data_IF_129487507642
#
_entry.id   IF_129487507642
#
_cell.length_a   1.000
_cell.length_b   1.000
_cell.length_c   1.000
_cell.angle_alpha   90.00
_cell.angle_beta   90.00
_cell.angle_gamma   90.00
#
_symmetry.space_group_name_H-M   'P 1'
#
loop_
_entity.id
_entity.type
_entity.pdbx_description
1 polymer ?
#
# COMPACT_ATOMS: atom_id res chain seq x y z
N UNK A 1 -15.59 -6.17 -14.26
CA UNK A 1 -14.49 -5.82 -14.78
C UNK A 1 -13.60 -6.76 -15.06
N UNK A 2 -13.03 -7.32 -14.78
CA UNK A 2 -11.55 -7.95 -15.29
C UNK A 2 -12.19 -9.10 -16.06
N UNK A 3 -12.88 -9.56 -16.46
CA UNK A 3 -13.58 -10.63 -16.93
C UNK A 3 -14.09 -9.91 -18.89
N UNK A 4 -14.65 -8.81 -18.50
CA UNK A 4 -14.87 -8.14 -20.05
C UNK A 4 -13.59 -7.87 -20.53
N UNK A 5 -13.21 -7.18 -19.64
CA UNK A 5 -11.13 -7.03 -20.63
C UNK A 5 -10.59 -8.21 -21.07
N UNK A 6 -10.80 -8.84 -20.15
CA UNK A 6 -10.22 -10.27 -20.22
C UNK A 6 -11.00 -10.61 -21.95
N UNK A 7 -12.32 -10.74 -22.14
CA UNK A 7 -12.80 -11.05 -23.51
C UNK A 7 -12.46 -10.33 -24.37
N UNK A 8 -12.43 -8.74 -24.18
CA UNK A 8 -12.19 -8.19 -25.04
C UNK A 8 -10.89 -8.16 -25.57
N UNK A 9 -9.79 -8.93 -24.93
CA UNK A 9 -8.52 -8.93 -25.60
C UNK A 9 -8.64 -10.44 -26.56
N UNK A 10 -8.94 -10.94 -26.36
CA UNK A 10 -9.71 -12.27 -27.34
C UNK A 10 -10.48 -11.80 -28.17
N UNK A 11 -10.75 -12.50 -29.41
CA UNK A 11 -11.70 -13.02 -30.32
C UNK A 11 -13.41 -13.74 -29.96
N UNK A 12 -12.98 -13.90 -28.61
CA UNK A 12 -14.14 -14.91 -28.69
C UNK A 12 -15.56 -14.42 -28.69
N UNK A 13 -15.77 -13.28 -28.48
CA UNK A 13 -17.09 -12.35 -28.55
C UNK A 13 -16.55 -11.37 -28.88
N UNK A 14 -17.04 -11.53 -30.68
CA UNK A 14 -16.60 -9.98 -31.07
C UNK A 14 -18.08 -9.00 -30.89
N UNK A 15 -19.40 -9.55 -30.68
CA UNK A 15 -20.31 -8.46 -30.10
C UNK A 15 -20.32 -7.43 -29.29
N UNK A 16 -19.76 -8.49 -28.14
CA UNK A 16 -19.37 -7.86 -26.82
C UNK A 16 -18.33 -6.56 -27.06
N UNK A 17 -17.49 -7.33 -27.95
CA UNK A 17 -16.04 -6.33 -27.95
C UNK A 17 -16.24 -5.21 -29.03
N UNK A 18 -17.55 -5.47 -29.79
CA UNK A 18 -18.18 -4.01 -30.58
C UNK A 18 -18.72 -3.30 -29.55
N UNK A 19 -19.70 -3.33 -28.74
CA UNK A 19 -20.17 -2.96 -27.84
C UNK A 19 -19.25 -1.94 -26.53
N UNK A 20 -18.24 -2.93 -26.29
CA UNK A 20 -17.32 -2.62 -25.79
C UNK A 20 -16.72 -0.49 -26.25
N UNK A 21 -16.19 -1.04 -27.75
CA UNK A 21 -15.71 -0.42 -28.55
C UNK A 21 -16.94 0.73 -28.77
N UNK A 22 -18.17 0.57 -28.79
CA UNK A 22 -18.94 1.64 -29.33
C UNK A 22 -19.65 2.12 -27.65
N UNK A 23 -19.65 2.40 -26.89
CA UNK A 23 -20.10 2.41 -25.27
C UNK A 23 -19.89 3.77 -25.27
N UNK A 24 -18.76 4.50 -25.82
CA UNK A 24 -19.06 5.91 -26.09
C UNK A 24 -17.94 6.69 -26.75
N UNK A 25 -19.34 7.63 -27.18
CA UNK A 25 -19.20 9.02 -28.08
C UNK A 25 -17.97 8.85 -29.16
N UNK A 26 -17.29 8.07 -29.78
CA UNK A 26 -16.84 8.08 -31.07
C UNK A 26 -17.45 7.49 -32.33
N UNK A 27 -16.76 7.84 -32.97
CA UNK A 27 -17.77 7.10 -34.66
C UNK A 27 -17.72 5.95 -34.03
N UNK A 28 -18.84 5.30 -34.63
CA UNK A 28 -18.96 4.19 -34.49
C UNK A 28 -17.89 2.91 -35.67
N UNK A 29 -18.06 1.88 -34.77
CA UNK A 29 -17.00 0.56 -35.25
C UNK A 29 -18.07 -0.32 -35.96
N UNK A 30 -18.13 -0.74 -36.75
CA UNK A 30 -18.82 -1.70 -37.37
C UNK A 30 -18.54 -3.70 -36.71
N UNK A 31 -19.65 -3.93 -36.57
CA UNK A 31 -19.35 -5.11 -36.21
C UNK A 31 -18.18 -6.06 -37.08
N UNK A 32 -18.54 -6.15 -38.46
CA UNK A 32 -17.75 -6.63 -39.28
C UNK A 32 -15.92 -6.04 -38.93
N UNK A 33 -16.13 -5.08 -38.46
CA UNK A 33 -14.51 -5.14 -38.46
C UNK A 33 -14.19 -5.20 -36.94
N UNK A 34 -14.81 -5.46 -35.82
CA UNK A 34 -14.63 -6.27 -34.54
C UNK A 34 -14.24 -7.59 -34.97
N UNK A 35 -14.92 -8.12 -35.40
CA UNK A 35 -14.62 -9.82 -35.98
C UNK A 35 -13.69 -10.03 -36.87
N UNK A 36 -12.84 -8.87 -37.43
CA UNK A 36 -11.72 -9.29 -37.94
C UNK A 36 -10.81 -8.84 -36.66
N UNK A 37 -10.91 -8.50 -35.37
CA UNK A 37 -9.83 -8.40 -34.14
C UNK A 37 -9.66 -6.82 -33.88
N UNK A 38 -10.07 -6.05 -34.53
CA UNK A 38 -9.89 -4.72 -34.19
C UNK A 38 -10.15 -4.58 -33.04
N UNK A 39 -9.66 -3.79 -32.01
CA UNK A 39 -10.06 -3.50 -30.67
C UNK A 39 -9.88 -1.76 -30.36
N UNK A 40 -10.62 -0.81 -30.41
CA UNK A 40 -10.22 0.64 -30.43
C UNK A 40 -9.04 1.22 -29.01
N UNK A 41 -9.38 0.46 -28.41
CA UNK A 41 -8.78 0.58 -26.85
C UNK A 41 -7.26 0.40 -27.16
N UNK A 42 -7.30 -0.43 -28.00
CA UNK A 42 -5.71 -1.51 -28.23
C UNK A 42 -5.19 -1.50 -28.97
N UNK A 43 -5.69 -0.80 -30.27
CA UNK A 43 -5.42 -0.85 -31.70
C UNK A 43 -4.12 0.59 -31.50
N UNK A 44 -3.26 0.47 -32.48
CA UNK A 44 -2.35 1.13 -32.23
C UNK A 44 -2.41 2.56 -33.75
N UNK A 45 -2.93 1.92 -34.85
CA UNK A 45 -3.11 2.19 -36.32
C UNK A 45 -4.13 1.39 -36.53
N UNK A 46 -4.90 1.85 -37.58
CA UNK A 46 -5.63 1.13 -38.48
C UNK A 46 -4.57 -0.37 -38.91
N UNK A 47 -3.62 -0.50 -39.42
CA UNK A 47 -2.22 -1.76 -39.90
C UNK A 47 -2.22 -2.25 -38.66
N UNK A 48 -2.31 -1.85 -36.90
CA UNK A 48 -2.11 -2.61 -36.36
C UNK A 48 -3.39 -2.81 -35.27
N UNK A 49 -4.25 -3.48 -35.47
CA UNK A 49 -5.90 -3.35 -35.26
C UNK A 49 -6.07 -3.72 -33.85
N UNK A 50 -5.07 -4.81 -33.51
CA UNK A 50 -4.77 -5.22 -31.76
C UNK A 50 -3.22 -5.33 -31.39
N UNK A 51 -2.69 -4.22 -31.01
CA UNK A 51 -1.28 -3.98 -30.50
C UNK A 51 -0.79 -5.00 -29.61
N UNK A 52 0.44 -5.96 -29.73
CA UNK A 52 0.38 -6.57 -28.75
C UNK A 52 1.50 -6.22 -27.56
N UNK A 53 1.57 -5.04 -27.80
CA UNK A 53 2.07 -4.34 -26.55
C UNK A 53 0.59 -3.78 -25.42
N UNK A 54 0.03 -2.93 -25.72
CA UNK A 54 -1.10 -2.59 -25.27
C UNK A 54 -1.73 -3.75 -24.90
N UNK A 55 -2.16 -5.03 -25.43
CA UNK A 55 -2.70 -6.36 -25.14
C UNK A 55 -1.69 -6.76 -23.71
N UNK A 56 -0.66 -6.82 -23.80
CA UNK A 56 0.11 -7.37 -22.82
C UNK A 56 -0.16 -6.21 -21.53
N UNK A 57 0.19 -5.25 -21.52
CA UNK A 57 -0.02 -4.10 -20.65
C UNK A 57 -1.71 -4.13 -19.75
N UNK A 58 -2.95 -4.49 -20.70
CA UNK A 58 -3.86 -5.01 -20.06
C UNK A 58 -4.21 -6.20 -19.36
N UNK A 59 -3.16 -7.12 -19.95
CA UNK A 59 -3.60 -8.29 -19.38
C UNK A 59 -2.74 -8.19 -18.09
N UNK A 60 -1.56 -7.63 -17.63
CA UNK A 60 -1.23 -7.36 -16.54
C UNK A 60 -1.60 -6.50 -15.72
N UNK A 61 -2.29 -5.55 -15.94
CA UNK A 61 -3.83 -4.80 -15.33
C UNK A 61 -5.03 -5.27 -14.79
N UNK A 62 -5.08 -6.39 -16.18
CA UNK A 62 -6.13 -7.56 -15.33
C UNK A 62 -5.83 -8.21 -14.22
N UNK A 63 -4.34 -9.33 -14.27
CA UNK A 63 -3.78 -10.12 -13.59
C UNK A 63 -3.57 -9.26 -11.75
N UNK A 64 -2.65 -8.36 -11.95
CA UNK A 64 -2.77 -7.27 -10.60
C UNK A 64 -4.35 -6.69 -10.31
N UNK A 65 -5.17 -6.78 -10.88
CA UNK A 65 -6.84 -6.27 -10.08
C UNK A 65 -7.09 -7.49 -9.51
N UNK A 66 -7.12 -8.66 -10.37
CA UNK A 66 -7.11 -9.89 -9.90
C UNK A 66 -6.60 -10.11 -8.63
N UNK A 67 -5.32 -9.90 -8.47
CA UNK A 67 -4.28 -10.34 -7.20
C UNK A 67 -5.56 -9.46 -5.88
N UNK A 68 -5.40 -8.39 -6.30
CA UNK A 68 -5.61 -7.59 -4.97
C UNK A 68 -7.03 -7.40 -5.40
N UNK A 69 -8.28 -7.96 -5.78
CA UNK A 69 -9.23 -8.31 -4.95
C UNK A 69 -9.22 -9.94 -4.82
N UNK A 70 -8.29 -10.74 -5.13
CA UNK A 70 -8.24 -11.91 -4.36
C UNK A 70 -7.74 -12.06 -2.81
N UNK A 71 -6.95 -10.53 -2.69
CA UNK A 71 -6.06 -10.35 -0.89
C UNK A 71 -7.40 -9.82 -0.46
N UNK A 72 -8.48 -9.59 -0.94
CA UNK A 72 -9.68 -8.99 -0.03
C UNK A 72 -9.95 -9.92 0.84
N UNK A 73 -9.90 -9.76 2.44
CA UNK A 73 -11.25 -10.76 2.93
C UNK A 73 -12.23 -11.41 2.37
N UNK A 74 -13.33 -12.17 2.79
CA UNK A 74 -14.39 -12.18 2.33
C UNK A 74 -15.34 -11.35 2.62
N UNK A 75 -15.20 -10.86 3.84
CA UNK A 75 -16.51 -10.62 4.95
C UNK A 75 -16.22 -9.20 4.54
N UNK A 76 -15.16 -8.57 3.19
CA UNK A 76 -14.99 -7.09 3.30
C UNK A 76 -14.94 -6.57 1.73
N UNK A 77 -15.44 -7.94 0.87
CA UNK A 77 -16.02 -8.06 -0.58
C UNK A 77 -16.95 -6.97 -0.91
N UNK A 78 -18.06 -6.51 -0.33
CA UNK A 78 -18.82 -5.67 -0.50
C UNK A 78 -19.24 -4.65 0.11
N UNK A 79 -17.55 -3.79 0.71
CA UNK A 79 -17.41 -2.97 0.90
C UNK A 79 -16.30 -2.24 -0.20
N UNK A 80 -16.37 -0.81 -0.25
CA UNK A 80 -15.67 0.14 -1.32
C UNK A 80 -14.01 -0.50 -1.24
N UNK A 81 -13.56 -0.34 -2.11
CA UNK A 81 -12.33 -0.54 -2.36
C UNK A 81 -11.38 0.75 -1.81
N UNK A 82 -10.51 -0.32 -0.60
CA UNK A 82 -9.10 0.70 0.02
C UNK A 82 -8.37 1.68 -0.83
N UNK A 83 -8.36 0.95 -1.78
CA UNK A 83 -7.71 2.14 -2.59
C UNK A 83 -8.18 2.12 -3.75
N UNK A 84 -8.65 3.23 -4.78
CA UNK A 84 -9.54 3.50 -6.22
C UNK A 84 -8.40 3.10 -7.14
N UNK A 85 -9.61 3.07 -8.46
CA UNK A 85 -8.30 2.75 -9.43
C UNK A 85 -7.78 4.41 -9.76
N UNK A 86 -6.79 5.16 -10.14
CA UNK A 86 -6.11 6.10 -9.88
C UNK A 86 -5.26 6.70 -11.00
N UNK A 87 -5.33 7.37 -11.60
CA UNK A 87 -4.20 8.25 -12.91
C UNK A 87 -4.04 8.94 -12.07
N UNK A 88 -2.92 9.68 -12.15
CA UNK A 88 -2.17 10.81 -11.90
C UNK A 88 -1.65 11.76 -12.49
N UNK A 89 -1.23 12.84 -13.20
CA UNK A 89 -1.06 13.72 -14.20
C UNK A 89 -1.08 14.97 -13.76
N UNK A 90 0.00 16.14 -14.78
CA UNK A 90 -0.08 17.44 -14.53
C UNK A 90 -0.87 18.13 -15.68
N UNK A 91 -1.27 19.32 -15.19
CA UNK A 91 -1.91 20.13 -16.60
C UNK A 91 -1.96 21.60 -16.07
N UNK A 92 -1.29 22.40 -16.87
CA UNK A 92 -1.35 23.77 -16.56
C UNK A 92 -2.89 24.54 -16.65
N UNK A 93 -3.91 23.10 -16.95
CA UNK A 93 -5.54 23.68 -17.35
C UNK A 93 -6.37 22.59 -16.93
N UNK A 94 -6.66 22.59 -15.92
CA UNK A 94 -7.55 21.24 -14.96
C UNK A 94 -8.95 21.54 -16.24
N UNK A 95 -9.41 22.19 -16.59
CA UNK A 95 -10.78 22.54 -16.83
C UNK A 95 -10.56 22.21 -18.49
N UNK A 96 -9.38 22.27 -19.07
CA UNK A 96 -9.25 21.44 -20.97
C UNK A 96 -9.12 19.95 -20.55
N UNK A 97 -8.14 20.22 -19.35
CA UNK A 97 -7.68 18.43 -19.73
C UNK A 97 -8.67 17.70 -19.37
N UNK A 98 -9.80 18.12 -17.97
CA UNK A 98 -10.86 17.47 -17.88
C UNK A 98 -11.78 17.32 -19.11
N UNK A 99 -11.90 17.91 -20.22
CA UNK A 99 -13.49 18.23 -21.14
C UNK A 99 -12.53 17.20 -22.07
N UNK A 100 -10.82 17.27 -21.70
CA UNK A 100 -9.83 16.33 -22.66
C UNK A 100 -10.53 14.78 -22.24
N UNK A 101 -10.23 14.79 -21.49
CA UNK A 101 -10.25 13.48 -20.50
C UNK A 101 -11.71 12.38 -21.17
N UNK A 102 -12.64 13.62 -20.75
CA UNK A 102 -14.21 13.51 -20.99
C UNK A 102 -14.33 13.50 -22.08
N UNK A 103 -13.84 13.40 -23.27
CA UNK A 103 -13.66 13.54 -24.60
C UNK A 103 -13.13 12.44 -24.95
N UNK A 104 -12.14 11.81 -24.26
CA UNK A 104 -10.96 10.75 -24.62
C UNK A 104 -9.94 11.42 -25.41
N UNK A 105 -10.08 12.70 -25.34
CA UNK A 105 -8.51 13.12 -26.12
C UNK A 105 -7.09 12.93 -25.06
N UNK A 106 -6.25 12.17 -25.58
CA UNK A 106 -4.89 12.13 -24.55
C UNK A 106 -5.12 11.41 -23.44
N UNK A 107 -6.19 10.45 -23.17
CA UNK A 107 -6.01 9.88 -22.30
C UNK A 107 -5.81 8.67 -22.61
N UNK A 108 -5.69 7.94 -21.02
CA UNK A 108 -4.82 6.63 -21.05
C UNK A 108 -5.64 5.55 -21.52
N UNK A 109 -5.46 4.71 -22.46
CA UNK A 109 -6.03 3.63 -23.21
C UNK A 109 -6.75 2.64 -22.18
N UNK A 110 -6.10 2.08 -21.14
CA UNK A 110 -6.60 1.12 -20.17
C UNK A 110 -7.81 1.91 -19.20
N UNK A 111 -7.51 2.89 -18.62
CA UNK A 111 -8.38 3.71 -18.09
C UNK A 111 -9.97 4.05 -18.79
N UNK A 112 -9.51 4.17 -20.48
CA UNK A 112 -10.67 4.24 -21.33
C UNK A 112 -11.17 2.87 -21.75
N UNK A 113 -10.66 1.87 -21.65
CA UNK A 113 -11.08 0.52 -21.99
C UNK A 113 -12.01 0.25 -20.63
N UNK A 114 -11.41 0.29 -19.56
CA UNK A 114 -12.26 0.42 -17.87
C UNK A 114 -13.88 0.83 -17.82
N UNK A 115 -13.36 2.26 -18.44
CA UNK A 115 -15.02 3.24 -18.79
C UNK A 115 -15.48 2.59 -19.24
N UNK A 116 -15.06 1.92 -20.40
CA UNK A 116 -16.09 1.66 -21.39
C UNK A 116 -16.91 0.71 -20.89
N UNK A 117 -16.26 -0.76 -20.36
CA UNK A 117 -16.75 -1.69 -19.64
C UNK A 117 -17.68 -1.33 -18.46
N UNK A 118 -17.37 0.08 -17.55
CA UNK A 118 -18.04 0.19 -16.44
C UNK A 118 -19.76 1.06 -16.90
N UNK A 119 -19.62 1.59 -18.40
CA UNK A 119 -20.46 2.38 -18.75
C UNK A 119 -21.41 1.18 -19.24
N UNK A 120 -21.33 0.11 -19.47
CA UNK A 120 -22.06 -1.02 -19.76
C UNK A 120 -22.65 -1.69 -18.81
N UNK A 121 -21.72 -1.97 -18.44
CA UNK A 121 -21.81 -3.22 -17.56
C UNK A 121 -21.93 -2.83 -15.79
N UNK A 122 -21.66 -1.46 -15.62
CA UNK A 122 -21.60 -1.33 -14.05
C UNK A 122 -21.76 0.25 -13.95
N UNK A 123 -23.19 0.58 -14.66
CA UNK A 123 -22.98 2.15 -14.66
C UNK A 123 -22.87 2.82 -12.94
N UNK A 124 -23.25 2.49 -11.50
CA UNK A 124 -22.94 2.98 -10.91
C UNK A 124 -21.46 3.23 -10.80
N UNK A 125 -20.46 2.42 -11.58
CA UNK A 125 -19.30 3.20 -11.67
C UNK A 125 -18.67 4.65 -12.43
N UNK A 126 -18.03 6.08 -12.19
CA UNK A 126 -18.28 6.55 -12.98
C UNK A 126 -16.45 7.20 -12.51
N UNK A 127 -15.85 7.41 -13.49
CA UNK A 127 -14.28 7.89 -13.25
C UNK A 127 -15.00 9.44 -13.01
N UNK A 128 -14.25 9.86 -11.62
CA UNK A 128 -14.15 11.10 -11.22
C UNK A 128 -12.95 11.95 -11.14
N UNK A 129 -12.78 13.12 -10.94
CA UNK A 129 -11.60 13.80 -12.17
C UNK A 129 -11.48 15.34 -11.04
N UNK A 130 -10.29 15.60 -9.79
CA UNK A 130 -10.09 15.96 -8.80
C UNK A 130 -8.53 16.81 -9.28
N UNK A 131 -8.76 17.97 -9.05
CA UNK A 131 -7.38 18.81 -8.53
C UNK A 131 -6.71 18.05 -7.25
N UNK A 132 -5.87 17.97 -7.13
CA UNK A 132 -5.89 17.35 -5.83
C UNK A 132 -4.63 17.98 -5.23
N UNK A 133 -3.80 18.68 -6.06
CA UNK A 133 -2.88 19.84 -5.79
C UNK A 133 -2.36 20.76 -6.76
N UNK A 134 -1.60 21.81 -5.98
CA UNK A 134 -1.64 23.37 -6.98
C UNK A 134 -0.21 23.14 -6.80
N UNK A 135 0.66 23.27 -8.30
CA UNK A 135 2.02 23.61 -7.92
C UNK A 135 2.53 24.97 -8.31
N UNK A 136 3.53 25.75 -7.77
CA UNK A 136 3.66 27.10 -8.33
C UNK A 136 5.27 26.95 -8.75
N UNK A 137 6.01 25.58 -8.47
CA UNK A 137 7.48 26.04 -9.51
C UNK A 137 7.55 25.15 -10.64
N UNK A 138 8.25 25.29 -11.54
CA UNK A 138 7.94 24.08 -12.91
C UNK A 138 8.69 22.50 -12.38
N UNK A 139 9.74 22.29 -11.39
CA UNK A 139 10.24 21.47 -10.85
C UNK A 139 9.26 20.08 -10.64
N UNK A 140 8.48 20.92 -9.61
CA UNK A 140 6.95 20.13 -8.58
C UNK A 140 6.64 19.66 -9.30
N UNK A 141 6.04 19.81 -11.10
CA UNK A 141 5.78 19.11 -11.97
C UNK A 141 6.01 17.65 -12.56
N UNK A 142 6.89 17.60 -11.81
CA UNK A 142 7.61 16.04 -12.24
C UNK A 142 7.36 15.50 -11.25
N UNK A 143 7.92 15.56 -10.09
CA UNK A 143 8.38 15.36 -8.75
C UNK A 143 7.15 15.20 -8.03
N UNK A 144 5.60 16.12 -8.23
CA UNK A 144 4.12 15.93 -7.77
C UNK A 144 3.82 14.66 -8.65
N UNK A 145 4.15 14.58 -9.75
CA UNK A 145 3.46 13.56 -10.71
C UNK A 145 4.10 12.22 -9.82
N UNK A 146 5.29 11.99 -9.74
CA UNK A 146 5.92 11.12 -9.35
C UNK A 146 5.38 10.25 -7.67
N UNK A 147 5.36 11.14 -6.79
CA UNK A 147 4.88 11.38 -5.67
C UNK A 147 3.37 10.91 -5.71
N UNK A 148 2.36 11.51 -6.37
CA UNK A 148 1.46 10.96 -6.61
C UNK A 148 0.68 9.36 -7.15
N UNK A 149 1.83 9.54 -7.28
CA UNK A 149 1.67 8.00 -7.74
C UNK A 149 1.95 6.67 -7.33
N UNK A 150 2.88 7.20 -6.78
CA UNK A 150 3.51 6.04 -5.57
C UNK A 150 2.61 6.18 -4.13
N UNK A 151 1.62 7.30 -4.06
CA UNK A 151 1.01 7.43 -2.60
C UNK A 151 -0.39 7.13 -3.01
N UNK A 152 -0.46 7.13 -4.10
CA UNK A 152 -1.93 6.69 -4.52
C UNK A 152 -2.15 5.51 -5.14
N UNK A 153 -1.11 4.83 -6.18
CA UNK A 153 -1.00 3.24 -5.98
C UNK A 153 -1.06 3.65 -7.85
N UNK A 154 -0.80 4.64 -8.60
CA UNK A 154 -1.63 5.02 -9.68
C UNK A 154 -0.60 4.18 -10.72
N UNK A 155 0.19 3.42 -10.81
CA UNK A 155 1.01 2.19 -11.37
C UNK A 155 0.27 1.17 -11.41
N UNK A 156 0.27 0.41 -12.79
CA UNK A 156 -0.28 -0.89 -12.99
C UNK A 156 0.54 -2.13 -12.32
N UNK A 157 1.24 -2.49 -11.87
CA UNK A 157 2.41 -3.24 -11.36
C UNK A 157 2.12 -3.21 -9.83
N UNK A 158 1.39 -1.63 -9.10
CA UNK A 158 1.02 -1.75 -7.66
C UNK A 158 -0.38 -2.09 -7.66
N UNK A 159 -1.40 -2.06 -9.16
CA UNK A 159 -2.11 -2.89 -8.73
C UNK A 159 -3.49 -2.14 -8.73
N UNK A 160 -3.50 -1.08 -8.52
CA UNK A 160 -4.28 0.06 -8.33
C UNK A 160 -4.55 0.77 -9.10
N UNK A 161 -3.26 1.03 -10.65
CA UNK A 161 -3.59 2.29 -11.40
C UNK A 161 -3.52 2.32 -12.88
N UNK A 162 -3.98 3.03 -13.78
CA UNK A 162 -3.40 3.10 -15.12
C UNK A 162 -2.50 2.95 -15.57
N UNK A 163 -1.21 3.77 -14.98
CA UNK A 163 -0.30 3.95 -15.61
C UNK A 163 1.23 3.18 -15.28
N UNK A 164 1.49 3.34 -16.79
CA UNK A 164 2.39 1.35 -17.39
C UNK A 164 3.84 2.15 -17.51
N UNK A 165 3.79 3.71 -18.03
CA UNK A 165 4.56 4.30 -17.71
C UNK A 165 5.80 5.25 -16.03
N UNK A 166 6.92 5.05 -16.02
CA UNK A 166 7.23 6.27 -15.22
C UNK A 166 6.92 7.06 -15.47
N UNK A 167 6.03 8.15 -14.60
CA UNK A 167 5.46 9.45 -13.94
C UNK A 167 6.52 10.33 -14.52
N UNK A 168 5.64 11.65 -14.38
CA UNK A 168 7.02 13.09 -14.32
C UNK A 168 7.52 13.27 -15.85
N UNK A 169 7.47 12.58 -16.73
CA UNK A 169 8.30 12.48 -17.89
C UNK A 169 7.16 13.12 -18.82
N UNK A 170 5.81 13.58 -18.76
CA UNK A 170 4.99 14.69 -19.86
C UNK A 170 4.99 15.76 -19.42
N UNK A 171 5.60 16.35 -18.59
CA UNK A 171 5.36 17.34 -18.11
C UNK A 171 6.11 19.03 -19.09
N UNK A 172 6.05 18.77 -20.30
CA UNK A 172 6.51 19.65 -21.40
C UNK A 172 5.76 21.15 -20.99
N UNK A 173 4.24 20.93 -20.38
CA UNK A 173 3.24 22.04 -20.73
C UNK A 173 3.87 23.56 -19.47
N UNK A 174 4.83 22.67 -18.73
CA UNK A 174 5.80 23.59 -17.41
C UNK A 174 6.51 24.64 -18.40
N UNK A 175 6.92 24.11 -18.95
CA UNK A 175 8.07 25.01 -20.50
C UNK A 175 6.91 25.97 -20.79
N UNK A 176 6.17 26.01 -21.00
CA UNK A 176 5.44 27.34 -21.85
C UNK A 176 4.93 28.54 -20.72
N UNK A 177 5.22 27.86 -19.61
CA UNK A 177 4.77 29.25 -18.42
C UNK A 177 6.24 30.34 -18.40
N UNK A 178 5.47 30.99 -18.67
CA UNK A 178 6.55 32.24 -18.26
C UNK A 178 7.28 32.84 -16.52
N UNK A 179 8.29 32.94 -16.39
CA UNK A 179 8.93 32.94 -15.22
C UNK A 179 7.82 34.39 -14.40
N UNK A 180 6.97 35.15 -14.69
CA UNK A 180 6.28 36.19 -14.32
C UNK A 180 4.86 35.16 -13.85
N UNK A 181 4.64 34.48 -14.79
CA UNK A 181 3.23 33.32 -14.25
C UNK A 181 3.76 32.61 -13.13
N UNK A 182 4.98 32.05 -13.18
CA UNK A 182 5.13 31.29 -11.65
C UNK A 182 4.87 32.28 -10.57
N UNK A 183 5.63 33.33 -10.37
CA UNK A 183 5.82 34.68 -9.60
C UNK A 183 4.20 35.08 -9.12
N UNK A 184 2.98 35.07 -9.99
CA UNK A 184 2.16 35.81 -9.69
C UNK A 184 1.17 34.13 -9.10
N UNK A 185 1.82 33.11 -9.51
CA UNK A 185 1.09 31.44 -9.04
C UNK A 185 1.50 31.46 -7.78
N UNK A 186 3.05 31.81 -7.32
CA UNK A 186 3.36 31.77 -5.77
C UNK A 186 2.70 32.58 -4.84
N UNK A 187 2.68 33.71 -5.55
CA UNK A 187 2.28 34.33 -4.54
C UNK A 187 0.44 34.13 -4.29
N UNK A 188 -0.20 34.11 -5.24
CA UNK A 188 -1.53 33.68 -4.77
C UNK A 188 -1.45 32.34 -3.89
N UNK A 189 -0.84 31.33 -3.93
CA UNK A 189 -0.36 30.04 -3.60
C UNK A 189 -0.60 30.32 -2.23
N UNK A 190 0.78 31.20 -1.69
CA UNK A 190 0.97 31.66 -0.32
C UNK A 190 -0.08 32.28 0.53
N UNK A 191 -0.94 33.37 -0.46
CA UNK A 191 -2.06 33.95 0.34
C UNK A 191 -3.46 33.11 0.31
N UNK A 192 -3.67 31.97 -0.45
CA UNK A 192 -4.64 31.31 -0.82
C UNK A 192 -4.37 29.75 0.45
N UNK A 193 -3.47 29.31 0.34
CA UNK A 193 -3.05 27.82 1.05
C UNK A 193 -2.79 28.29 2.54
N UNK A 194 -3.61 27.46 3.23
CA UNK A 194 -3.71 27.39 4.67
C UNK A 194 -1.97 26.47 4.94
N UNK A 195 -0.86 26.59 4.55
CA UNK A 195 0.16 26.07 4.41
C UNK A 195 1.00 25.71 5.81
N UNK A 196 0.85 26.86 6.56
CA UNK A 196 1.44 27.39 7.86
C UNK A 196 0.74 26.89 9.00
N UNK A 197 -0.97 27.14 8.65
CA UNK A 197 -1.77 26.39 9.63
C UNK A 197 -1.91 24.79 9.78
N UNK A 198 -1.43 24.30 7.99
CA UNK A 198 -1.20 23.14 8.45
C UNK A 198 -0.39 22.03 8.62
N UNK A 199 0.65 23.22 8.44
CA UNK A 199 2.49 22.85 9.02
C UNK A 199 2.15 22.52 10.43
N UNK A 200 1.79 23.86 11.01
CA UNK A 200 1.95 23.92 12.24
C UNK A 200 0.57 22.75 13.20
N UNK A 201 -0.39 22.27 12.22
CA UNK A 201 -0.97 21.26 12.97
C UNK A 201 -0.82 19.89 12.44
N UNK A 202 0.09 19.57 11.71
CA UNK A 202 0.39 18.32 11.30
C UNK A 202 2.24 18.20 12.05
N UNK A 203 2.47 19.73 12.50
CA UNK A 203 3.69 19.43 13.45
C UNK A 203 2.96 18.96 14.93
N UNK A 204 1.95 19.74 15.30
CA UNK A 204 1.10 19.59 16.59
C UNK A 204 0.87 17.90 16.55
N UNK A 205 0.19 17.46 15.41
CA UNK A 205 0.08 15.94 15.47
C UNK A 205 0.68 14.91 15.60
N UNK A 206 2.14 15.23 14.90
CA UNK A 206 2.83 14.33 15.09
C UNK A 206 3.84 14.40 16.38
N UNK A 207 3.70 15.28 17.09
CA UNK A 207 4.37 15.55 18.04
C UNK A 207 3.57 14.87 19.32
N UNK A 208 2.44 15.05 19.23
CA UNK A 208 1.38 14.47 20.21
C UNK A 208 1.24 13.06 19.98
N UNK A 209 1.63 12.31 18.81
CA UNK A 209 1.83 11.03 18.34
C UNK A 209 3.04 10.68 19.06
N UNK A 210 4.38 11.35 18.63
CA UNK A 210 5.51 11.04 19.64
C UNK A 210 5.50 11.03 21.25
N UNK A 211 4.67 11.78 21.62
CA UNK A 211 4.36 11.89 23.21
C UNK A 211 3.52 10.41 23.76
N UNK A 212 2.82 10.40 22.70
CA UNK A 212 1.61 8.85 23.37
C UNK A 212 2.61 7.89 23.34
N UNK A 213 3.21 7.34 22.01
CA UNK A 213 4.45 6.37 21.69
C UNK A 213 5.35 6.13 23.01
N UNK A 214 5.88 7.58 23.76
CA UNK A 214 7.22 7.91 24.08
C UNK A 214 6.17 7.44 25.87
N UNK A 215 5.08 7.58 26.05
CA UNK A 215 4.13 7.32 27.03
C UNK A 215 4.20 5.72 26.89
N UNK A 216 3.65 5.05 26.01
CA UNK A 216 3.35 3.71 26.08
C UNK A 216 4.51 3.05 26.26
N UNK A 217 5.61 3.78 25.64
CA UNK A 217 7.11 2.89 26.01
C UNK A 217 7.61 2.41 27.54
N UNK A 218 7.55 3.92 28.02
CA UNK A 218 7.97 4.18 29.04
C UNK A 218 7.18 3.09 29.99
N UNK A 219 5.44 3.06 29.83
CA UNK A 219 4.57 2.24 30.39
C UNK A 219 5.22 0.81 30.19
N UNK A 220 5.44 0.21 29.20
CA UNK A 220 6.29 -1.20 29.13
C UNK A 220 7.71 -1.58 29.74
N UNK A 221 8.14 -0.03 29.69
CA UNK A 221 9.91 -0.30 30.36
C UNK A 221 9.64 -0.24 31.96
N UNK A 222 8.49 0.27 32.26
CA UNK A 222 8.13 -0.08 33.79
C UNK A 222 7.72 -1.12 34.09
N UNK A 223 7.02 -1.65 33.42
CA UNK A 223 5.94 -3.26 33.47
C UNK A 223 7.06 -4.35 33.64
N UNK A 224 7.96 -4.20 32.44
CA UNK A 224 9.52 -5.31 32.29
C UNK A 224 10.50 -4.89 33.72
N UNK A 225 10.55 -3.86 33.90
CA UNK A 225 11.32 -3.53 35.56
C UNK A 225 10.58 -4.03 36.68
N UNK A 226 9.16 -3.95 36.28
CA UNK A 226 8.51 -4.89 37.72
C UNK A 226 8.82 -5.90 37.78
N UNK A 227 8.22 -6.91 36.30
CA UNK A 227 8.42 -8.35 35.91
C UNK A 227 10.21 -9.04 36.55
N UNK A 228 11.17 -7.62 36.00
CA UNK A 228 12.63 -8.60 36.16
C UNK A 228 12.83 -8.22 38.03
N UNK A 229 12.41 -7.29 38.72
CA UNK A 229 12.21 -7.75 40.11
C UNK A 229 11.83 -9.01 40.44
N UNK A 230 10.90 -9.03 40.28
CA UNK A 230 9.96 -10.04 40.70
C UNK A 230 10.58 -11.63 40.34
N UNK A 231 11.04 -11.89 39.35
CA UNK A 231 12.23 -13.11 39.05
C UNK A 231 13.27 -12.90 39.67
N UNK A 232 13.56 -11.98 39.91
CA UNK A 232 15.17 -11.71 40.61
C UNK A 232 14.93 -12.05 42.09
N UNK A 233 14.01 -11.78 42.89
CA UNK A 233 13.47 -12.17 44.13
C UNK A 233 12.93 -13.67 44.44
N UNK A 234 12.33 -14.33 42.93
CA UNK A 234 12.13 -16.03 42.81
C UNK A 234 13.27 -16.33 43.10
N UNK A 235 14.44 -15.61 42.02
CA UNK A 235 15.66 -16.85 42.03
C UNK A 235 16.22 -16.69 43.47
N UNK A 236 16.08 -15.74 43.96
CA UNK A 236 17.04 -15.09 45.18
C UNK A 236 16.75 -16.18 46.31
N UNK A 237 15.11 -16.24 46.30
CA UNK A 237 14.38 -17.19 46.90
C UNK A 237 14.66 -18.90 46.91
N UNK A 238 14.62 -19.22 45.69
CA UNK A 238 15.04 -20.43 45.02
C UNK A 238 16.44 -20.70 45.74
N UNK A 239 17.74 -19.73 45.25
CA UNK A 239 18.60 -19.85 45.55
C UNK A 239 19.27 -19.85 47.01
N UNK A 240 18.39 -19.45 48.03
CA UNK A 240 18.40 -19.97 49.23
C UNK A 240 17.42 -21.11 49.79
N UNK A 241 16.86 -21.26 49.29
CA UNK A 241 16.39 -22.90 49.43
C UNK A 241 16.89 -23.84 49.21
N UNK A 242 17.73 -23.54 47.71
CA UNK A 242 18.28 -24.95 47.64
C UNK A 242 20.02 -24.97 48.16
N UNK A 243 20.42 -23.91 49.05
CA UNK A 243 21.53 -24.12 49.92
C UNK A 243 21.03 -24.58 51.33
N UNK A 244 20.22 -23.92 51.69
CA UNK A 244 19.69 -24.76 52.83
C UNK A 244 19.59 -26.05 53.06
N UNK A 245 18.41 -26.82 51.81
CA UNK A 245 18.83 -28.42 51.68
C UNK A 245 20.35 -28.85 51.34
N UNK A 246 20.96 -28.41 50.52
CA UNK A 246 22.31 -28.89 50.71
C UNK A 246 22.76 -28.72 51.91
N UNK A 247 23.12 -27.94 52.66
CA UNK A 247 23.61 -27.86 54.26
C UNK A 247 22.83 -28.63 55.25
N UNK A 248 21.43 -28.98 55.05
CA UNK A 248 20.61 -29.96 55.94
C UNK A 248 21.09 -31.15 55.43
N UNK A 249 21.71 -31.39 53.99
CA UNK A 249 21.80 -32.49 53.48
C UNK A 249 23.17 -33.37 53.62
N UNK A 250 24.20 -32.63 54.08
CA UNK A 250 25.67 -32.63 54.33
C UNK A 250 25.43 -33.10 56.08
N UNK A 251 24.80 -32.18 56.99
CA UNK A 251 24.80 -32.18 58.60
C UNK A 251 24.09 -33.77 58.29
N UNK A 252 23.12 -34.48 57.73
CA UNK A 252 22.61 -35.60 57.35
C UNK A 252 23.83 -36.60 57.76
N UNK A 253 24.77 -36.54 56.70
CA UNK A 253 25.76 -37.37 56.20
C UNK A 253 26.89 -37.22 57.84
N UNK A 254 27.16 -36.03 57.86
CA UNK A 254 28.37 -35.93 58.74
C UNK A 254 27.93 -36.91 60.27
N UNK A 255 26.15 -36.49 60.70
CA UNK A 255 25.62 -37.20 61.74
C UNK A 255 25.62 -38.74 61.39
N UNK A 256 25.44 -39.26 60.46
CA UNK A 256 25.49 -41.15 59.89
C UNK A 256 26.76 -41.17 59.89
N UNK A 257 28.07 -40.51 59.29
CA UNK A 257 29.14 -40.98 59.63
C UNK A 257 29.89 -40.75 60.75
N UNK A 258 29.53 -39.70 61.81
CA UNK A 258 29.82 -39.81 63.28
C UNK A 258 29.39 -41.20 64.03
N UNK A 259 27.92 -41.73 64.04
CA UNK A 259 27.32 -42.64 64.41
C UNK A 259 27.98 -43.97 63.93
N UNK A 260 28.56 -43.98 62.82
CA UNK A 260 29.42 -45.10 62.07
C UNK A 260 30.46 -45.17 62.97
N UNK A 261 31.47 -44.09 63.40
CA UNK A 261 32.35 -44.41 64.09
C UNK A 261 32.29 -44.22 65.08
N UNK A 262 31.42 -44.38 66.25
CA UNK A 262 31.06 -44.51 67.52
C UNK A 262 30.95 -45.91 67.61
N UNK A 263 29.97 -46.56 66.91
CA UNK A 263 29.57 -47.81 66.65
C UNK A 263 31.00 -48.80 66.22
N UNK A 264 32.13 -48.33 65.38
CA UNK A 264 33.19 -49.00 64.84
C UNK A 264 34.16 -48.63 66.43
N UNK A 265 34.35 -47.73 67.38
CA UNK A 265 35.00 -47.73 68.59
C UNK A 265 34.01 -48.22 69.36
N UNK A 266 33.23 -48.30 69.73
CA UNK A 266 32.42 -49.60 70.49
C UNK A 266 32.92 -51.14 70.54
N UNK A 267 32.78 -51.48 69.36
CA UNK A 267 32.92 -52.72 68.84
C UNK A 267 35.01 -52.87 69.24
N UNK A 268 35.64 -51.93 68.90
CA UNK A 268 37.34 -51.79 69.19
C UNK A 268 37.45 -52.16 70.38
N UNK A 269 36.70 -51.12 71.66
CA UNK A 269 36.66 -51.47 73.14
C UNK A 269 35.56 -52.70 73.30
N UNK A 270 35.18 -53.49 73.12
CA UNK A 270 34.88 -54.48 73.10
C UNK A 270 35.46 -56.01 73.45
N UNK A 271 36.23 -55.22 72.04
CA UNK A 271 37.56 -56.06 71.52
C UNK A 271 38.47 -56.34 72.55
N UNK A 272 39.07 -55.61 73.18
CA UNK A 272 40.09 -55.08 73.97
C UNK A 272 39.81 -55.46 75.14
N UNK A 273 38.95 -55.47 75.82
CA UNK A 273 38.50 -56.11 77.45
C UNK A 273 37.93 -57.63 77.56
#
# INVERSE_FOLDING_TARGET
IIEYLGTYMTNEDPQLCNSIDNAVGHAAISLERSQTGYRRYLAKTDSDPLSLKKKRELRKFCQNMKGWCDEVPEEEKEDPLKKPLAEFGYTNNANVRFKDHAARRHSNYLMNATQAVCRLHFPQFAIERHVIYYIWSADQASVGEVLFHDLGGGYIHTGSGFSHFPAGLSVHSVRSIVESGWNEWTSEAAELSPVLGNLTEETRRVRESGHRELAALNAEIAELHARKTELQAERDSFDETDRDRKEEEELQHMRAYRDELEAVVKLLRERDG
#
